data_IF_899432311778
#
_entry.id   IF_899432311778
#
_cell.length_a   1.000
_cell.length_b   1.000
_cell.length_c   1.000
_cell.angle_alpha   90.00
_cell.angle_beta   90.00
_cell.angle_gamma   90.00
#
_symmetry.space_group_name_H-M   'P 1'
#
loop_
_entity.id
_entity.type
_entity.pdbx_description
1 polymer ?
#
# COMPACT_ATOMS: atom_id res chain seq x y z
N UNK A 1 41.31 -79.40 2.31
CA UNK A 1 40.40 -79.66 3.80
C UNK A 1 39.99 -78.78 4.21
N UNK A 2 38.40 -78.53 4.27
CA UNK A 2 37.72 -77.82 5.04
C UNK A 2 37.83 -77.56 6.88
N UNK A 3 37.89 -76.09 6.42
CA UNK A 3 37.06 -75.52 8.04
C UNK A 3 36.72 -74.50 8.51
N UNK A 4 35.01 -74.17 8.82
CA UNK A 4 34.24 -73.64 9.40
C UNK A 4 34.33 -71.93 9.67
N UNK A 5 33.16 -71.35 9.21
CA UNK A 5 33.00 -70.27 9.62
C UNK A 5 32.62 -70.08 11.13
N UNK A 6 33.03 -68.82 11.39
CA UNK A 6 32.39 -67.50 12.68
C UNK A 6 32.06 -66.45 12.26
N UNK A 7 30.61 -66.17 12.58
CA UNK A 7 29.83 -64.96 12.46
C UNK A 7 30.75 -64.28 13.69
N UNK A 8 30.94 -62.47 13.27
CA UNK A 8 30.09 -61.62 14.56
C UNK A 8 29.12 -60.73 13.94
N UNK A 9 28.06 -60.61 14.38
CA UNK A 9 26.82 -59.53 14.30
C UNK A 9 28.16 -58.11 14.36
N UNK A 10 27.85 -57.44 13.50
CA UNK A 10 28.18 -56.16 14.07
C UNK A 10 26.97 -55.15 13.95
N UNK A 11 25.83 -54.73 15.01
CA UNK A 11 24.93 -53.40 14.78
C UNK A 11 25.77 -52.30 14.56
N UNK A 12 25.19 -51.79 13.39
CA UNK A 12 25.52 -50.39 13.27
C UNK A 12 24.29 -49.35 14.10
N UNK A 13 24.85 -49.13 15.00
CA UNK A 13 23.79 -48.06 15.28
C UNK A 13 23.44 -46.52 14.71
N UNK A 14 22.63 -47.00 14.21
CA UNK A 14 21.99 -45.72 13.27
C UNK A 14 22.71 -43.82 14.12
N UNK A 15 23.80 -43.28 14.52
CA UNK A 15 23.85 -42.23 15.27
C UNK A 15 22.77 -40.86 14.58
N UNK A 16 21.44 -40.97 14.82
CA UNK A 16 20.95 -40.00 14.20
C UNK A 16 21.09 -38.46 15.59
N UNK A 17 21.83 -37.56 14.70
CA UNK A 17 21.71 -36.28 15.04
C UNK A 17 20.65 -35.53 15.45
N UNK A 18 20.04 -35.40 16.23
CA UNK A 18 18.86 -34.65 16.82
C UNK A 18 19.56 -33.08 16.51
N UNK A 19 19.73 -32.78 15.53
CA UNK A 19 19.14 -31.07 15.29
C UNK A 19 18.27 -31.02 16.26
N UNK A 20 18.46 -30.07 17.53
CA UNK A 20 17.62 -28.88 17.74
C UNK A 20 17.36 -28.09 17.26
N UNK A 21 16.73 -27.77 16.01
CA UNK A 21 16.20 -26.49 15.33
C UNK A 21 15.88 -25.82 16.38
N UNK A 22 16.98 -24.24 16.39
CA UNK A 22 16.42 -23.62 17.36
C UNK A 22 15.30 -22.64 16.29
N UNK A 23 13.80 -23.06 16.73
CA UNK A 23 13.53 -22.36 16.52
C UNK A 23 13.50 -20.65 17.37
N UNK A 24 13.90 -20.11 16.57
CA UNK A 24 13.99 -18.74 16.74
C UNK A 24 12.42 -18.04 16.44
N UNK A 25 11.96 -18.09 17.65
CA UNK A 25 10.47 -17.41 17.86
C UNK A 25 10.72 -16.03 17.11
N UNK A 26 10.95 -15.99 16.07
CA UNK A 26 10.24 -14.74 15.16
C UNK A 26 9.21 -14.00 16.39
N UNK A 27 9.58 -13.50 17.28
CA UNK A 27 8.42 -12.31 18.02
C UNK A 27 8.22 -11.31 16.54
N UNK A 28 6.80 -11.84 16.59
CA UNK A 28 6.36 -11.02 15.75
C UNK A 28 6.05 -9.75 16.52
N UNK A 29 7.45 -9.03 16.16
CA UNK A 29 7.53 -7.17 16.90
C UNK A 29 6.73 -7.02 15.75
N UNK A 30 5.49 -6.52 16.36
CA UNK A 30 4.45 -5.25 15.77
C UNK A 30 4.85 -3.98 15.23
N UNK A 31 6.64 -3.67 14.79
CA UNK A 31 6.83 -2.81 15.14
C UNK A 31 7.38 -2.30 13.56
N UNK A 32 7.23 -2.98 12.42
CA UNK A 32 7.40 -2.58 11.55
C UNK A 32 6.42 -1.58 10.35
N UNK A 33 5.33 -1.25 11.50
CA UNK A 33 3.89 -0.42 10.95
C UNK A 33 4.77 1.23 11.58
N UNK A 34 5.83 1.30 12.67
CA UNK A 34 5.91 2.57 12.83
C UNK A 34 7.00 3.31 12.14
N UNK A 35 7.50 2.90 11.61
CA UNK A 35 8.91 3.11 10.71
C UNK A 35 8.54 3.73 8.95
N UNK A 36 7.64 4.06 9.01
CA UNK A 36 6.72 4.28 7.72
C UNK A 36 5.78 5.64 7.79
N UNK A 37 5.54 6.12 6.57
CA UNK A 37 4.60 6.92 6.20
C UNK A 37 3.64 6.28 5.82
N UNK A 38 2.00 6.83 7.04
CA UNK A 38 0.65 6.64 6.15
C UNK A 38 0.05 7.46 5.86
N UNK A 39 -1.25 7.16 5.40
CA UNK A 39 -2.27 8.22 4.09
C UNK A 39 -3.51 7.69 5.10
N UNK A 40 -4.24 8.78 5.57
CA UNK A 40 -5.38 8.98 5.56
C UNK A 40 -6.18 9.36 4.37
N UNK A 41 -7.36 8.61 3.97
CA UNK A 41 -7.96 9.53 2.61
C UNK A 41 -9.49 10.22 3.72
N UNK A 42 -10.03 11.21 2.99
CA UNK A 42 -11.46 11.66 3.66
C UNK A 42 -11.87 12.42 2.25
N UNK A 43 -13.51 12.19 2.29
CA UNK A 43 -14.26 13.16 1.55
C UNK A 43 -15.92 13.47 2.26
N UNK A 44 -16.14 14.75 1.88
CA UNK A 44 -17.44 14.92 2.27
C UNK A 44 -18.60 13.37 2.14
N UNK A 45 -18.94 13.16 2.32
CA UNK A 45 -19.79 12.01 2.80
C UNK A 45 -20.70 11.89 1.54
N UNK A 46 -21.35 13.44 1.74
CA UNK A 46 -22.75 13.89 0.60
C UNK A 46 -22.47 14.66 -0.01
N UNK A 47 -22.52 14.76 -1.61
CA UNK A 47 -22.05 15.10 -2.54
C UNK A 47 -23.37 16.17 -3.73
N UNK A 48 -23.70 17.04 -3.91
CA UNK A 48 -24.80 17.46 -4.90
C UNK A 48 -24.36 16.85 -5.97
N UNK A 49 -25.43 16.81 -6.98
CA UNK A 49 -24.59 16.71 -8.85
C UNK A 49 -23.92 18.00 -9.10
N UNK A 50 -23.12 17.48 -10.10
CA UNK A 50 -22.33 18.70 -10.39
C UNK A 50 -21.29 19.42 -9.95
N UNK A 51 -21.57 19.08 -8.08
CA UNK A 51 -20.57 19.57 -7.09
C UNK A 51 -19.11 18.58 -7.72
N UNK A 52 -18.18 19.33 -7.56
CA UNK A 52 -16.62 18.94 -7.36
C UNK A 52 -16.91 17.96 -6.06
N UNK A 53 -15.88 16.77 -6.66
CA UNK A 53 -15.74 15.53 -5.43
C UNK A 53 -13.90 16.00 -4.70
N UNK A 54 -13.75 16.35 -3.72
CA UNK A 54 -12.83 16.55 -3.13
C UNK A 54 -12.27 15.51 -2.46
N UNK A 55 -11.30 14.91 -2.91
CA UNK A 55 -10.54 14.27 -1.86
C UNK A 55 -9.55 14.49 -1.16
N UNK A 56 -9.30 14.80 -0.02
CA UNK A 56 -8.37 14.85 1.13
C UNK A 56 -7.37 14.03 1.26
N UNK A 57 -6.34 14.04 1.15
CA UNK A 57 -5.17 13.53 0.86
C UNK A 57 -4.30 12.99 2.03
N UNK A 58 -4.15 12.67 3.19
CA UNK A 58 -3.41 13.39 4.05
C UNK A 58 -1.95 12.26 4.25
N UNK A 59 -0.44 12.56 3.97
CA UNK A 59 0.47 11.71 4.74
C UNK A 59 0.87 11.88 6.10
N UNK A 60 1.12 11.13 7.13
CA UNK A 60 1.49 11.55 8.15
C UNK A 60 2.34 10.62 8.70
N UNK A 61 3.37 11.50 9.36
CA UNK A 61 4.93 11.11 9.98
C UNK A 61 5.05 11.02 10.94
N UNK A 62 4.60 9.84 11.54
CA UNK A 62 4.53 9.68 13.19
C UNK A 62 6.07 9.15 13.62
N UNK A 63 7.04 8.99 12.82
CA UNK A 63 8.47 9.36 13.27
C UNK A 63 9.29 10.33 13.78
N UNK A 64 10.34 9.96 14.53
CA UNK A 64 11.53 10.80 15.25
C UNK A 64 12.16 11.68 13.91
N UNK A 65 12.13 10.96 13.23
CA UNK A 65 13.21 11.37 12.11
C UNK A 65 11.90 12.01 10.22
N UNK A 66 12.74 12.77 9.77
CA UNK A 66 11.88 13.12 8.31
C UNK A 66 12.14 11.55 7.53
N UNK A 67 10.74 11.50 6.53
CA UNK A 67 10.95 10.36 5.43
C UNK A 67 10.53 11.41 4.61
N UNK A 68 11.08 10.53 3.47
CA UNK A 68 10.52 11.02 2.21
C UNK A 68 10.04 9.83 1.17
N UNK A 69 9.12 10.23 0.25
CA UNK A 69 8.30 9.53 -0.81
C UNK A 69 8.33 10.17 -2.02
N UNK A 70 7.89 8.94 -3.29
CA UNK A 70 8.00 9.50 -4.06
C UNK A 70 6.34 10.25 -4.02
N UNK A 71 6.50 11.41 -4.85
CA UNK A 71 5.06 12.10 -5.32
C UNK A 71 4.64 11.59 -6.46
N UNK A 72 5.36 10.46 -7.29
CA UNK A 72 4.16 10.36 -8.36
C UNK A 72 3.54 9.61 -8.02
N UNK A 73 2.03 9.57 -8.66
CA UNK A 73 0.65 8.45 -8.13
C UNK A 73 0.32 9.03 -7.19
N UNK A 74 0.58 10.44 -6.38
CA UNK A 74 -0.34 11.17 -5.82
C UNK A 74 -0.82 12.11 -6.11
N UNK A 75 -1.69 12.74 -4.65
CA UNK A 75 -2.30 13.73 -5.01
C UNK A 75 -1.53 15.39 -5.62
N UNK A 76 -0.01 14.94 -4.65
CA UNK A 76 0.80 15.81 -4.84
C UNK A 76 1.06 16.49 -6.01
N UNK A 77 0.49 16.03 -7.32
CA UNK A 77 1.06 15.77 -8.33
C UNK A 77 -0.50 16.34 -8.89
N UNK A 78 -1.11 16.38 -10.08
CA UNK A 78 -2.03 16.76 -11.34
C UNK A 78 -2.52 15.18 -10.77
N UNK A 79 -3.65 14.76 -11.68
CA UNK A 79 -4.02 13.52 -11.81
C UNK A 79 -3.64 12.81 -13.31
N UNK A 80 -2.06 12.47 -13.16
CA UNK A 80 -1.59 12.01 -14.28
C UNK A 80 -1.18 10.62 -14.44
N UNK A 81 -2.53 9.85 -13.38
CA UNK A 81 -2.27 8.45 -13.69
C UNK A 81 -3.45 7.98 -12.55
N UNK A 82 -3.97 6.58 -12.59
CA UNK A 82 -4.87 5.86 -11.99
C UNK A 82 -4.52 5.66 -10.89
N UNK A 83 -3.80 6.41 -9.67
CA UNK A 83 -3.27 5.90 -8.69
C UNK A 83 -4.81 5.89 -7.48
N UNK A 84 -5.86 5.75 -7.91
CA UNK A 84 -7.29 5.60 -7.22
C UNK A 84 -7.86 4.33 -8.34
N UNK A 85 -8.57 3.11 -7.27
CA UNK A 85 -9.37 3.13 -7.44
C UNK A 85 -10.52 2.67 -7.14
N UNK A 86 -11.67 3.16 -7.72
CA UNK A 86 -12.88 4.32 -7.46
C UNK A 86 -14.10 3.10 -7.56
N UNK A 87 -14.86 2.25 -6.96
CA UNK A 87 -15.53 1.83 -7.12
C UNK A 87 -17.29 1.88 -6.70
N UNK A 88 -17.92 1.71 -7.76
CA UNK A 88 -19.78 1.88 -7.22
C UNK A 88 -19.77 0.55 -6.07
N UNK A 89 -21.10 1.06 -5.27
CA UNK A 89 -22.05 -0.29 -4.57
C UNK A 89 -22.06 -1.10 -5.14
N UNK A 90 -22.17 -1.83 -6.49
CA UNK A 90 -22.26 -2.67 -7.53
C UNK A 90 -20.71 -3.21 -8.28
N UNK A 91 -19.69 -2.45 -7.24
CA UNK A 91 -18.12 -3.21 -7.82
C UNK A 91 -17.94 -2.43 -8.98
N UNK A 92 -18.56 -2.00 -9.85
CA UNK A 92 -18.24 -1.18 -11.09
C UNK A 92 -17.26 -0.14 -11.22
N UNK A 93 -16.35 -0.30 -11.81
CA UNK A 93 -15.31 0.82 -11.67
C UNK A 93 -15.59 2.47 -12.32
N UNK A 94 -15.13 3.22 -11.61
CA UNK A 94 -15.68 4.33 -12.26
C UNK A 94 -14.40 4.85 -13.47
N UNK A 95 -15.29 5.06 -14.63
CA UNK A 95 -14.17 5.47 -15.56
C UNK A 95 -13.24 6.40 -15.66
N UNK A 96 -11.65 6.28 -15.56
CA UNK A 96 -10.57 6.63 -15.74
C UNK A 96 -10.34 7.60 -17.32
N UNK A 97 -10.43 8.71 -17.27
CA UNK A 97 -10.57 10.00 -18.17
C UNK A 97 -9.07 10.70 -18.56
N UNK A 98 -8.75 10.68 -17.23
CA UNK A 98 -6.91 11.69 -17.37
C UNK A 98 -6.00 11.15 -17.68
N UNK A 99 -4.97 12.50 -18.02
CA UNK A 99 -3.60 11.95 -18.96
C UNK A 99 -3.03 10.53 -18.09
N UNK A 100 -2.50 10.10 -18.64
CA UNK A 100 -1.27 9.01 -18.09
C UNK A 100 -0.04 9.59 -18.44
N UNK A 101 1.23 9.79 -17.78
CA UNK A 101 2.37 10.14 -18.16
C UNK A 101 3.12 8.92 -17.78
N UNK A 102 4.03 8.96 -19.37
CA UNK A 102 5.13 8.12 -19.21
C UNK A 102 6.14 8.76 -18.09
N UNK A 103 6.96 7.48 -17.48
CA UNK A 103 7.80 8.08 -16.61
C UNK A 103 9.48 7.32 -17.01
N UNK A 104 10.37 7.85 -16.29
CA UNK A 104 11.85 6.84 -16.01
C UNK A 104 11.89 6.23 -15.04
N UNK A 105 12.49 5.01 -15.28
CA UNK A 105 12.92 4.40 -13.85
C UNK A 105 14.41 4.21 -14.09
N UNK A 106 15.01 4.35 -12.35
CA UNK A 106 14.59 4.74 -11.58
C UNK A 106 13.96 6.62 -11.31
N UNK A 107 12.77 6.95 -10.09
CA UNK A 107 12.34 8.06 -10.16
C UNK A 107 13.45 9.00 -10.07
N UNK A 108 14.08 10.26 -10.53
CA UNK A 108 14.51 10.95 -9.84
C UNK A 108 14.69 11.57 -9.19
N UNK A 109 15.33 12.50 -8.21
CA UNK A 109 16.13 12.80 -6.98
C UNK A 109 14.55 13.75 -6.53
N UNK A 110 14.26 14.55 -7.57
CA UNK A 110 13.16 15.89 -7.48
C UNK A 110 11.90 15.23 -7.19
N UNK A 111 12.09 14.20 -7.56
CA UNK A 111 10.32 13.26 -7.36
C UNK A 111 9.87 13.02 -6.04
N UNK A 112 10.54 13.05 -5.05
CA UNK A 112 10.69 13.19 -3.55
C UNK A 112 10.63 14.16 -2.86
N UNK A 113 9.37 13.84 -2.07
CA UNK A 113 9.07 14.96 -0.86
C UNK A 113 9.46 14.14 0.36
N UNK A 114 9.46 15.60 1.64
CA UNK A 114 9.93 14.94 2.35
C UNK A 114 9.29 15.64 3.49
N UNK A 115 8.21 14.28 4.47
CA UNK A 115 7.48 14.97 5.51
C UNK A 115 8.77 15.07 6.62
N UNK A 116 8.62 16.40 7.85
CA UNK A 116 9.10 16.69 8.93
C UNK A 116 8.97 14.89 9.92
N UNK A 117 9.62 15.46 10.93
CA UNK A 117 9.31 14.05 12.14
C UNK A 117 7.62 14.80 12.20
N UNK A 118 7.16 14.12 13.15
CA UNK A 118 5.81 14.25 13.78
C UNK A 118 4.63 15.35 12.85
N UNK A 119 5.03 15.16 11.62
CA UNK A 119 4.24 16.40 10.77
C UNK A 119 3.26 15.91 9.57
N UNK A 120 2.24 16.31 9.31
CA UNK A 120 1.93 15.84 8.51
C UNK A 120 1.96 16.72 6.92
N UNK A 121 1.33 15.89 5.57
CA UNK A 121 1.45 16.73 4.69
C UNK A 121 -0.28 16.35 3.59
N UNK A 122 -0.73 17.24 3.27
CA UNK A 122 -2.41 17.65 2.94
C UNK A 122 -2.09 17.96 1.35
N UNK A 123 -2.98 17.03 0.28
CA UNK A 123 -3.25 17.54 -1.23
C UNK A 123 -4.55 17.66 -0.67
N UNK A 124 -5.00 18.11 -2.02
CA UNK A 124 -6.59 18.01 -1.88
C UNK A 124 -6.68 17.70 -3.38
N UNK A 125 -7.64 17.11 -3.91
CA UNK A 125 -7.97 16.68 -5.13
C UNK A 125 -9.66 16.75 -5.49
N UNK A 126 -9.66 17.17 -6.60
CA UNK A 126 -11.21 17.25 -7.24
C UNK A 126 -11.00 15.93 -8.74
N UNK A 127 -11.99 14.66 -7.97
CA UNK A 127 -11.93 13.39 -8.75
C UNK A 127 -12.75 13.68 -10.21
N UNK A 128 -13.59 14.85 -10.27
CA UNK A 128 -14.40 15.08 -11.38
C UNK A 128 -13.31 14.94 -12.39
N UNK A 129 -11.88 15.52 -12.51
CA UNK A 129 -11.09 15.87 -13.18
C UNK A 129 -10.57 14.81 -14.01
N UNK A 130 -10.63 13.35 -13.44
CA UNK A 130 -10.24 12.58 -14.33
C UNK A 130 -11.31 11.16 -14.04
N UNK A 131 -12.07 11.36 -13.45
CA UNK A 131 -13.16 10.26 -13.27
C UNK A 131 -14.67 10.52 -13.51
N UNK A 132 -15.51 9.54 -13.98
CA UNK A 132 -16.54 10.09 -14.33
C UNK A 132 -17.37 9.24 -13.61
N UNK A 133 -17.95 10.17 -12.80
CA UNK A 133 -18.74 9.66 -11.42
C UNK A 133 -20.65 10.69 -11.53
N UNK A 134 -20.99 9.43 -11.72
CA UNK A 134 -22.28 9.63 -11.69
C UNK A 134 -23.41 9.79 -10.35
N UNK A 135 -24.73 10.65 -10.76
CA UNK A 135 -25.57 11.16 -9.34
C UNK A 135 -26.20 9.48 -9.24
N UNK A 136 -26.50 9.91 -8.05
CA UNK A 136 -27.74 9.06 -7.52
C UNK A 136 -26.39 7.14 -6.91
N UNK A 137 -25.48 7.45 -6.97
CA UNK A 137 -24.33 6.26 -6.77
C UNK A 137 -23.80 6.83 -5.27
N UNK A 138 -23.09 5.39 -4.75
CA UNK A 138 -22.68 5.53 -4.14
C UNK A 138 -20.87 4.76 -4.02
N UNK A 139 -19.85 5.34 -3.92
CA UNK A 139 -18.32 5.43 -4.16
C UNK A 139 -17.67 4.81 -3.16
N UNK A 140 -16.81 4.14 -3.32
CA UNK A 140 -15.71 3.53 -2.09
C UNK A 140 -13.89 4.27 -3.31
N UNK A 141 -12.92 4.65 -2.46
CA UNK A 141 -12.26 5.28 -3.16
C UNK A 141 -11.04 4.59 -2.23
N UNK A 142 -10.08 3.74 -2.57
CA UNK A 142 -8.77 2.66 -2.71
C UNK A 142 -7.64 3.61 -3.55
N UNK A 143 -6.68 3.92 -2.33
CA UNK A 143 -5.66 3.98 -3.12
C UNK A 143 -4.46 3.04 -3.69
N UNK A 144 -4.03 2.89 -4.88
CA UNK A 144 -3.64 1.81 -5.38
C UNK A 144 -1.75 1.88 -5.60
N UNK A 145 -1.39 2.75 -5.07
CA UNK A 145 0.00 3.18 -5.95
C UNK A 145 1.33 3.21 -4.54
N UNK A 146 0.26 2.21 -3.61
CA UNK A 146 1.82 2.31 -2.58
C UNK A 146 3.27 1.87 -2.88
N UNK A 147 3.65 0.75 -3.83
CA UNK A 147 4.48 0.46 -4.32
C UNK A 147 5.40 1.69 -5.24
N UNK A 148 4.63 2.62 -5.56
CA UNK A 148 5.38 3.56 -6.52
C UNK A 148 5.62 4.67 -5.16
N UNK A 149 4.83 5.22 -4.61
CA UNK A 149 5.11 6.00 -3.48
C UNK A 149 5.92 5.85 -2.47
N UNK A 150 5.62 4.45 -1.89
CA UNK A 150 5.96 4.05 -0.43
C UNK A 150 5.58 4.63 0.54
N UNK A 151 4.07 4.55 -0.01
CA UNK A 151 3.06 5.09 1.48
C UNK A 151 2.63 3.94 1.55
N UNK A 152 2.27 4.21 2.85
CA UNK A 152 0.90 2.84 3.83
C UNK A 152 -0.25 3.08 3.51
N UNK A 153 -1.10 3.02 2.90
CA UNK A 153 -2.97 3.46 3.10
C UNK A 153 -3.51 2.82 4.19
N UNK A 154 -3.82 3.81 5.05
CA UNK A 154 -4.97 3.33 6.29
C UNK A 154 -6.30 2.71 6.40
N UNK A 155 -6.71 3.78 5.84
CA UNK A 155 -8.32 3.44 5.38
C UNK A 155 -8.70 4.05 3.53
N UNK A 156 -10.15 3.53 3.25
CA UNK A 156 -10.69 4.17 2.19
C UNK A 156 -11.14 5.08 2.44
N UNK A 157 -11.79 6.30 1.32
CA UNK A 157 -12.57 7.23 1.67
C UNK A 157 -14.17 6.52 0.79
N UNK A 158 -15.18 7.25 1.42
CA UNK A 158 -16.64 6.71 0.77
C UNK A 158 -17.10 7.95 0.85
N UNK A 159 -18.09 8.24 -0.49
CA UNK A 159 -18.89 9.29 -0.73
C UNK A 159 -20.22 8.95 -1.45
N UNK A 160 -20.94 9.63 -1.58
CA UNK A 160 -22.38 9.48 -2.45
C UNK A 160 -22.78 10.78 -2.96
N UNK A 161 -22.81 10.82 -4.25
CA UNK A 161 -23.54 11.63 -5.10
C UNK A 161 -24.85 11.53 -5.54
N UNK A 162 -25.65 12.58 -4.72
CA UNK A 162 -26.99 12.87 -4.90
C UNK A 162 -27.23 12.95 -6.44
N UNK A 163 -28.96 12.81 -6.36
CA UNK A 163 -29.66 13.69 -7.61
C UNK A 163 -29.69 14.78 -7.72
#
# INVERSE_FOLDING_TARGET
MKLKIIIPALLIALAGCSQKVRTIKTEESSSTSRDSLYVTLSSVNIIKAGQKVNLRFVIHNENSTGKSFCKWHTPFEPLMSKYLDIKDEQGNEAAYTGPMAKRMMPPPIDSYLTVNPKDTLVANVDLRKAYQLEAGKKYTVHYNSSAISGLKISNNAIFTIQN
#
